data_IF_507832886872
#
_entry.id   IF_507832886872
#
_cell.length_a   1.000
_cell.length_b   1.000
_cell.length_c   1.000
_cell.angle_alpha   90.00
_cell.angle_beta   90.00
_cell.angle_gamma   90.00
#
_symmetry.space_group_name_H-M   'P 1'
#
loop_
_entity.id
_entity.type
_entity.pdbx_description
1 polymer ?
#
# COMPACT_ATOMS: atom_id res chain seq x y z
N UNK A 1 25.02 3.31 1.64
CA UNK A 1 23.22 3.40 0.77
C UNK A 1 23.10 1.93 2.19
N UNK A 2 22.53 2.45 2.85
CA UNK A 2 21.52 1.69 3.73
C UNK A 2 20.96 0.87 3.65
N UNK A 3 21.61 -1.25 3.25
CA UNK A 3 20.97 -2.29 2.70
C UNK A 3 19.83 -2.55 3.63
N UNK A 4 19.35 -2.19 4.82
CA UNK A 4 18.24 -1.86 5.32
C UNK A 4 16.65 -1.57 5.02
N UNK A 5 17.28 -0.26 4.14
CA UNK A 5 15.93 0.29 3.65
C UNK A 5 15.46 0.20 2.31
N UNK A 6 16.10 -0.70 1.89
CA UNK A 6 15.63 -1.33 0.40
C UNK A 6 15.17 -2.43 0.42
N UNK A 7 15.37 -3.57 1.87
CA UNK A 7 14.71 -4.42 2.31
C UNK A 7 13.14 -3.81 3.11
N UNK A 8 13.41 -3.00 3.64
CA UNK A 8 11.78 -2.94 3.81
C UNK A 8 10.32 -2.67 2.91
N UNK A 9 11.17 -1.63 1.90
CA UNK A 9 10.56 -1.59 1.08
C UNK A 9 10.24 -2.50 -0.23
N UNK A 10 11.02 -3.26 -0.28
CA UNK A 10 10.36 -4.30 -0.94
C UNK A 10 9.48 -5.34 -0.27
N UNK A 11 9.56 -5.53 1.00
CA UNK A 11 8.92 -6.69 1.65
C UNK A 11 7.60 -5.72 1.55
N UNK A 12 7.63 -4.76 2.20
CA UNK A 12 5.96 -3.98 1.80
C UNK A 12 5.54 -3.98 0.73
N UNK A 13 6.18 -3.57 -0.50
CA UNK A 13 5.60 -3.73 -1.75
C UNK A 13 4.99 -4.74 -2.26
N UNK A 14 5.80 -6.11 -2.09
CA UNK A 14 5.20 -7.60 -1.80
C UNK A 14 4.28 -7.66 -0.96
N UNK A 15 3.94 -7.36 0.29
CA UNK A 15 2.91 -7.64 1.30
C UNK A 15 1.82 -7.26 0.92
N UNK A 16 1.87 -5.29 -0.03
CA UNK A 16 1.06 -5.03 -0.45
C UNK A 16 -0.01 -6.12 -1.76
N UNK A 17 1.30 -6.29 -2.57
CA UNK A 17 0.51 -6.60 -3.93
C UNK A 17 0.12 -8.05 -3.63
N UNK A 18 0.13 -9.09 -2.66
CA UNK A 18 -0.65 -10.14 -2.13
C UNK A 18 -1.77 -10.00 -1.66
N UNK A 19 -1.42 -9.38 -0.90
CA UNK A 19 -3.13 -8.85 0.16
C UNK A 19 -4.41 -8.10 -1.14
N UNK A 20 -3.79 -7.56 -2.03
CA UNK A 20 -4.98 -6.89 -2.85
C UNK A 20 -5.20 -8.05 -3.73
N UNK A 21 -4.34 -9.14 -4.36
CA UNK A 21 -4.78 -10.61 -5.19
C UNK A 21 -5.26 -10.80 -4.40
N UNK A 22 -5.47 -11.10 -2.69
CA UNK A 22 -6.42 -11.79 -2.01
C UNK A 22 -8.10 -10.64 -1.70
N UNK A 23 -8.20 -9.46 -1.96
CA UNK A 23 -8.78 -8.04 -1.85
C UNK A 23 -10.24 -8.84 -2.93
N UNK A 24 -11.48 -8.36 -2.05
CA UNK A 24 -12.47 -9.01 -3.04
C UNK A 24 -12.24 -7.97 -3.73
N UNK A 25 -13.37 -7.36 -4.75
CA UNK A 25 -13.57 -6.80 -5.93
C UNK A 25 -14.54 -5.77 -5.52
N UNK A 26 -14.17 -4.37 -5.11
CA UNK A 26 -14.95 -3.38 -4.66
C UNK A 26 -14.67 -3.06 -3.46
N UNK A 27 -14.01 -3.83 -3.01
CA UNK A 27 -13.69 -3.56 -1.00
C UNK A 27 -13.06 -2.48 -0.81
N UNK A 28 -13.69 -1.04 -0.67
CA UNK A 28 -12.30 -0.08 0.27
C UNK A 28 -11.64 -0.70 1.38
N UNK A 29 -10.20 -0.26 0.86
CA UNK A 29 -9.32 -0.33 2.59
C UNK A 29 -8.31 1.16 1.57
N UNK A 30 -7.71 1.51 3.70
CA UNK A 30 -6.32 2.37 2.98
C UNK A 30 -5.21 1.29 3.15
N UNK A 31 -4.20 1.96 2.48
CA UNK A 31 -2.88 1.24 2.30
C UNK A 31 -2.68 0.45 3.51
N UNK A 32 -2.22 1.09 4.99
CA UNK A 32 -2.02 0.72 6.13
C UNK A 32 -3.24 -0.64 6.37
N UNK A 33 -4.15 -0.37 6.01
CA UNK A 33 -5.05 -2.15 6.07
C UNK A 33 -4.70 -2.80 5.08
N UNK A 34 -4.50 -3.11 3.94
CA UNK A 34 -4.66 -3.66 3.05
C UNK A 34 -2.99 -4.28 3.00
N UNK A 35 -2.20 -3.74 3.81
CA UNK A 35 -0.32 -4.08 4.16
C UNK A 35 -0.96 -5.13 5.33
N UNK A 36 -1.55 -4.45 6.50
CA UNK A 36 -1.43 -4.73 7.98
C UNK A 36 -0.32 -4.23 8.43
N UNK A 37 -0.98 -4.59 9.99
CA UNK A 37 -0.52 -3.51 11.25
C UNK A 37 1.47 -4.14 11.08
N UNK A 38 1.39 -5.83 11.25
CA UNK A 38 2.38 -6.08 11.26
C UNK A 38 3.41 -5.91 10.58
N UNK A 39 3.29 -5.37 9.03
CA UNK A 39 4.31 -5.59 8.21
C UNK A 39 4.24 -3.61 8.36
N UNK A 40 3.59 -2.94 8.50
CA UNK A 40 3.20 -1.34 8.23
C UNK A 40 3.94 -0.68 9.97
N UNK A 41 4.21 -1.20 10.80
CA UNK A 41 3.74 -0.45 12.07
C UNK A 41 5.64 -0.65 12.04
N UNK A 42 6.03 -1.34 11.95
CA UNK A 42 8.01 -0.97 11.86
C UNK A 42 8.43 -0.26 11.07
N UNK A 43 8.03 0.36 9.96
CA UNK A 43 8.43 1.18 9.22
C UNK A 43 8.44 2.63 9.73
N UNK A 44 9.64 3.42 9.53
CA UNK A 44 9.79 4.85 10.04
C UNK A 44 8.12 5.46 9.34
N UNK A 45 8.35 6.84 9.81
CA UNK A 45 6.80 7.52 9.28
C UNK A 45 8.00 8.37 8.38
N UNK A 46 8.73 8.48 7.88
CA UNK A 46 9.64 9.11 6.52
C UNK A 46 8.96 7.90 5.43
N UNK A 47 9.75 6.90 5.68
CA UNK A 47 8.91 5.53 4.63
C UNK A 47 7.85 5.30 4.44
N UNK A 48 6.72 5.28 5.38
CA UNK A 48 5.40 5.12 5.34
C UNK A 48 4.65 6.12 4.64
N UNK A 49 5.45 7.31 4.68
CA UNK A 49 4.80 8.72 3.67
C UNK A 49 5.32 8.43 2.11
N UNK A 50 6.72 8.17 2.13
CA UNK A 50 7.06 7.71 0.63
C UNK A 50 6.66 6.59 -0.19
N UNK A 51 6.00 5.91 0.58
CA UNK A 51 4.96 4.54 0.12
C UNK A 51 4.43 4.92 -0.14
N UNK A 52 3.53 5.50 0.85
CA UNK A 52 2.23 6.24 0.65
C UNK A 52 1.87 7.27 -1.02
N UNK A 53 3.07 7.78 -1.11
CA UNK A 53 3.24 8.47 -2.20
C UNK A 53 3.24 7.73 -3.35
N UNK A 54 4.26 6.69 -3.47
CA UNK A 54 4.75 5.97 -4.60
C UNK A 54 3.73 5.09 -5.22
N UNK A 55 2.84 4.45 -4.22
CA UNK A 55 1.51 3.38 -4.48
C UNK A 55 1.12 4.46 -5.18
N UNK A 56 0.72 6.01 -4.44
CA UNK A 56 -0.71 6.79 -5.22
C UNK A 56 -0.26 7.61 -6.76
N UNK A 57 0.83 7.17 -7.23
CA UNK A 57 1.92 7.40 -8.28
C UNK A 57 1.63 5.89 -9.26
N UNK A 58 1.37 5.23 -8.59
CA UNK A 58 1.66 3.71 -9.48
C UNK A 58 0.40 2.55 -9.18
N UNK A 59 -0.43 3.12 -8.92
CA UNK A 59 -2.02 1.94 -8.40
C UNK A 59 -1.75 1.10 -9.49
N UNK A 60 -1.91 0.82 -10.65
CA UNK A 60 -1.79 -0.11 -11.79
C UNK A 60 -0.73 -1.20 -11.62
N UNK A 61 0.49 -0.49 -10.75
CA UNK A 61 1.04 -1.88 -10.68
C UNK A 61 1.06 -2.41 -9.70
N UNK A 62 -0.20 -2.06 -8.13
CA UNK A 62 -0.16 -2.98 -7.34
C UNK A 62 -1.61 -3.56 -7.47
N UNK A 63 -2.55 -3.15 -8.18
CA UNK A 63 -3.61 -3.47 -8.74
C UNK A 63 -4.49 -2.69 -8.11
N UNK A 64 -4.27 -1.65 -8.05
CA UNK A 64 -5.15 -0.64 -7.39
C UNK A 64 -5.82 0.45 -8.14
N UNK A 65 -7.06 0.48 -7.61
CA UNK A 65 -7.63 2.46 -8.05
C UNK A 65 -8.17 2.93 -7.10
N UNK A 66 -8.03 4.40 -7.09
CA UNK A 66 -8.60 5.15 -5.92
C UNK A 66 -9.96 5.11 -6.30
N UNK A 67 -9.99 4.98 -5.14
CA UNK A 67 -11.60 4.45 -4.31
C UNK A 67 -11.89 6.38 -3.98
N UNK A 68 -11.81 7.16 -3.10
CA UNK A 68 -12.12 8.48 -2.25
C UNK A 68 -11.41 8.86 -1.06
N UNK A 69 -11.38 9.68 -0.43
CA UNK A 69 -10.45 10.41 0.14
C UNK A 69 -11.80 10.04 1.57
N UNK A 70 -10.79 9.25 3.03
CA UNK A 70 -11.38 9.71 4.44
C UNK A 70 -11.11 10.26 4.86
N UNK A 71 -11.43 11.78 5.04
CA UNK A 71 -10.76 12.47 5.66
C UNK A 71 -9.37 12.95 4.69
N UNK A 72 -8.04 12.86 5.41
CA UNK A 72 -6.84 13.10 5.00
C UNK A 72 -6.27 11.96 4.23
N UNK A 73 -7.11 10.88 4.19
CA UNK A 73 -6.21 9.64 3.65
C UNK A 73 -7.21 9.18 3.01
N UNK A 74 -6.29 8.60 1.34
CA UNK A 74 -6.79 8.22 0.97
C UNK A 74 -7.52 6.58 0.76
N UNK A 75 -8.59 6.49 0.53
CA UNK A 75 -8.55 5.12 0.51
C UNK A 75 -8.69 4.31 -1.01
N UNK A 76 -8.38 2.94 -1.00
CA UNK A 76 -8.34 2.32 -2.63
C UNK A 76 -9.55 1.38 -2.53
N UNK A 77 -9.31 0.44 -3.81
CA UNK A 77 -10.25 -0.93 -3.87
C UNK A 77 -9.08 -2.12 -5.11
N UNK A 78 -9.43 -2.88 -4.81
CA UNK A 78 -8.76 -3.94 -6.01
C UNK A 78 -9.21 -3.42 -7.53
N UNK A 79 -8.44 -3.50 -8.31
CA UNK A 79 -8.58 -2.75 -10.08
C UNK A 79 -9.58 -4.43 -10.63
N UNK A 80 -10.34 -3.94 -11.41
CA UNK A 80 -10.77 -5.35 -12.11
C UNK A 80 -10.47 -5.59 -12.91
N UNK A 81 -9.42 -5.34 -13.18
CA UNK A 81 -8.87 -5.07 -14.70
C UNK A 81 -6.84 -5.96 -14.75
#
# INVERSE_FOLDING_TARGET
MNTTQTSDWENVSETLKHNVVAMPLGQERKIREIIGEVTWAPLQRSTRHRFGKHVRANLEHYGLVFARMAGRIAVYKKSAI
#
